data_IF_216206308786
#
_entry.id   IF_216206308786
#
_cell.length_a   1.000
_cell.length_b   1.000
_cell.length_c   1.000
_cell.angle_alpha   90.00
_cell.angle_beta   90.00
_cell.angle_gamma   90.00
#
_symmetry.space_group_name_H-M   'P 1'
#
loop_
_entity.id
_entity.type
_entity.pdbx_description
1 polymer ?
#
# COMPACT_ATOMS: atom_id res chain seq x y z
N UNK A 1 10.33 10.09 -20.56
CA UNK A 1 9.70 9.62 -21.66
C UNK A 1 8.51 8.49 -21.39
N UNK A 2 7.97 8.76 -22.49
CA UNK A 2 6.69 7.92 -22.37
C UNK A 2 7.18 6.76 -22.95
N UNK A 3 6.89 5.81 -22.32
CA UNK A 3 7.17 4.11 -23.11
C UNK A 3 6.01 3.07 -22.63
N UNK A 4 5.70 2.32 -23.59
CA UNK A 4 5.00 1.28 -23.03
C UNK A 4 5.83 0.27 -22.50
N UNK A 5 5.46 -0.28 -21.25
CA UNK A 5 6.09 -0.76 -20.10
C UNK A 5 5.16 -1.38 -19.63
N UNK A 6 6.10 -2.90 -18.55
CA UNK A 6 5.37 -3.70 -17.14
C UNK A 6 5.62 -2.82 -16.32
N UNK A 7 4.38 -2.73 -15.44
CA UNK A 7 4.24 -1.71 -14.04
C UNK A 7 5.25 -1.60 -13.42
N UNK A 8 5.73 -3.30 -12.87
CA UNK A 8 7.37 -4.11 -12.57
C UNK A 8 8.47 -3.49 -13.00
N UNK A 9 8.81 -3.46 -14.39
CA UNK A 9 9.45 -2.81 -14.79
C UNK A 9 9.96 -1.28 -15.03
N UNK A 10 8.71 -0.52 -15.17
CA UNK A 10 8.25 0.65 -14.92
C UNK A 10 9.15 1.18 -13.46
N UNK A 11 8.83 0.17 -12.50
CA UNK A 11 9.20 0.50 -10.85
C UNK A 11 10.76 0.05 -10.94
N UNK A 12 11.01 -0.57 -11.28
CA UNK A 12 12.72 -1.34 -11.14
C UNK A 12 13.39 0.23 -11.83
N UNK A 13 13.02 0.57 -12.84
CA UNK A 13 13.97 1.65 -13.63
C UNK A 13 13.75 3.14 -12.65
N UNK A 14 13.00 3.36 -11.79
CA UNK A 14 12.36 4.42 -11.08
C UNK A 14 13.03 4.28 -9.55
N UNK A 15 13.19 3.46 -9.24
CA UNK A 15 13.73 2.63 -8.22
C UNK A 15 15.47 2.88 -8.45
N UNK A 16 15.97 2.11 -9.51
CA UNK A 16 17.24 1.98 -10.23
C UNK A 16 17.92 3.96 -10.60
N UNK A 17 16.83 5.14 -10.78
CA UNK A 17 17.19 5.97 -11.10
C UNK A 17 17.47 6.81 -9.81
N UNK A 18 16.56 6.34 -8.82
CA UNK A 18 16.99 6.93 -7.11
C UNK A 18 17.64 6.36 -6.50
N UNK A 19 18.60 5.60 -7.07
CA UNK A 19 20.34 5.28 -7.14
C UNK A 19 20.25 4.49 -5.38
N UNK A 20 19.76 3.57 -5.37
CA UNK A 20 20.02 2.89 -4.07
C UNK A 20 21.58 2.00 -4.52
N UNK A 21 21.88 2.04 -2.96
CA UNK A 21 23.59 1.42 -2.98
C UNK A 21 23.71 0.22 -2.43
N UNK A 22 22.59 -0.56 -2.00
CA UNK A 22 22.15 -1.76 -1.67
C UNK A 22 20.76 -2.12 -1.67
N UNK A 23 20.47 -3.66 -2.63
CA UNK A 23 19.59 -3.96 -3.34
C UNK A 23 19.34 -5.07 -2.12
N UNK A 24 18.46 -5.45 -1.33
CA UNK A 24 18.80 -7.33 -1.21
C UNK A 24 17.22 -7.42 -1.07
N UNK A 25 17.46 -8.63 -2.01
CA UNK A 25 16.27 -9.37 -2.24
C UNK A 25 15.81 -10.73 -2.57
N UNK A 26 14.76 -11.23 -2.11
CA UNK A 26 14.59 -12.86 -2.13
C UNK A 26 13.18 -12.37 -3.44
N UNK A 27 12.96 -13.72 -4.18
CA UNK A 27 11.69 -13.57 -5.61
C UNK A 27 10.52 -14.28 -4.54
N UNK A 28 9.40 -13.46 -4.64
CA UNK A 28 8.13 -13.97 -4.46
C UNK A 28 7.13 -13.17 -5.25
N UNK A 29 6.23 -13.94 -5.68
CA UNK A 29 4.87 -13.41 -6.80
C UNK A 29 4.08 -12.49 -5.96
N UNK A 30 3.79 -11.46 -6.55
CA UNK A 30 4.11 -11.15 -7.78
C UNK A 30 4.86 -9.10 -7.82
N UNK A 31 6.06 -9.50 -6.98
CA UNK A 31 7.30 -8.45 -7.18
C UNK A 31 8.69 -9.01 -7.80
N UNK A 32 8.18 -9.90 -8.14
CA UNK A 32 9.68 -11.00 -8.93
C UNK A 32 10.16 -10.10 -10.15
N UNK A 33 9.26 -9.84 -10.80
CA UNK A 33 9.92 -8.53 -11.98
C UNK A 33 10.73 -7.51 -11.75
N UNK A 34 10.19 -6.78 -10.52
CA UNK A 34 10.77 -5.55 -10.12
C UNK A 34 12.55 -6.47 -9.86
N UNK A 35 12.90 -7.55 -8.96
CA UNK A 35 13.89 -7.40 -8.19
C UNK A 35 14.52 -7.98 -9.16
N UNK A 36 14.29 -8.87 -10.48
CA UNK A 36 14.60 -9.34 -11.68
C UNK A 36 15.19 -8.57 -12.35
N UNK A 37 14.37 -7.39 -12.12
CA UNK A 37 14.65 -5.97 -13.36
C UNK A 37 16.11 -5.31 -13.04
N UNK A 38 15.93 -5.00 -11.82
CA UNK A 38 16.97 -4.47 -11.12
C UNK A 38 18.26 -5.07 -10.78
N UNK A 39 18.21 -6.45 -11.04
CA UNK A 39 19.40 -7.35 -11.07
C UNK A 39 20.02 -7.14 -12.39
N UNK A 40 19.15 -7.07 -13.06
CA UNK A 40 19.62 -7.24 -14.28
C UNK A 40 20.21 -5.84 -14.87
N UNK A 41 19.55 -4.66 -14.44
CA UNK A 41 20.29 -2.79 -14.31
C UNK A 41 21.96 -3.09 -13.60
N UNK A 42 22.44 -3.66 -12.67
CA UNK A 42 22.71 -3.56 -11.81
C UNK A 42 23.84 -4.63 -12.77
N UNK A 43 23.41 -5.90 -12.86
CA UNK A 43 24.75 -6.58 -13.68
C UNK A 43 24.71 -6.29 -15.28
N UNK A 44 24.31 -5.16 -15.82
CA UNK A 44 24.51 -4.78 -16.82
C UNK A 44 25.98 -3.18 -16.53
N UNK A 45 26.26 -2.31 -15.43
CA UNK A 45 26.89 -2.08 -14.54
C UNK A 45 25.77 -0.67 -15.19
N UNK A 46 25.02 -0.75 -14.92
CA UNK A 46 24.01 0.62 -14.90
C UNK A 46 23.34 1.34 -14.38
N UNK A 47 24.09 0.69 -12.93
CA UNK A 47 23.76 1.33 -11.59
C UNK A 47 25.32 1.03 -11.19
N UNK A 48 26.02 2.03 -11.63
CA UNK A 48 27.60 1.91 -10.37
C UNK A 48 27.49 2.25 -8.80
N UNK A 49 28.09 1.04 -8.29
CA UNK A 49 28.25 1.30 -7.17
C UNK A 49 27.23 0.26 -6.35
N UNK A 50 25.95 -0.01 -6.48
CA UNK A 50 25.29 -0.80 -6.03
C UNK A 50 25.59 -2.36 -6.09
N UNK A 51 25.46 -2.86 -4.68
CA UNK A 51 25.79 -4.29 -4.25
C UNK A 51 24.12 -4.41 -4.68
N UNK A 52 24.21 -6.01 -5.34
CA UNK A 52 23.07 -6.26 -5.38
C UNK A 52 22.86 -8.08 -4.33
N UNK A 53 22.28 -8.06 -3.30
CA UNK A 53 22.51 -9.00 -2.51
C UNK A 53 21.22 -10.35 -2.81
N UNK A 54 21.78 -11.78 -2.82
CA UNK A 54 20.65 -12.48 -3.41
C UNK A 54 20.80 -13.86 -1.63
N UNK A 55 19.63 -13.02 -1.03
CA UNK A 55 19.45 -13.68 0.36
C UNK A 55 18.70 -15.08 0.19
N UNK A 56 18.48 -15.58 1.48
CA UNK A 56 17.83 -17.07 1.72
C UNK A 56 16.20 -16.95 1.84
N UNK A 57 15.92 -15.71 2.67
CA UNK A 57 14.62 -15.37 3.03
C UNK A 57 14.35 -14.21 2.70
N UNK A 58 13.15 -13.88 3.15
CA UNK A 58 12.85 -12.46 3.44
C UNK A 58 13.11 -11.49 4.37
N UNK A 59 12.99 -12.68 5.70
CA UNK A 59 13.80 -12.00 6.92
C UNK A 59 15.49 -11.60 6.72
N UNK A 60 16.06 -12.34 5.75
CA UNK A 60 17.01 -12.76 5.65
C UNK A 60 17.28 -10.63 4.75
N UNK A 61 16.33 -10.50 3.71
CA UNK A 61 16.21 -9.56 3.04
C UNK A 61 15.99 -8.54 3.82
N UNK A 62 15.24 -7.98 4.81
CA UNK A 62 14.82 -7.17 5.56
C UNK A 62 16.02 -6.66 6.63
N UNK A 63 16.64 -7.82 6.96
CA UNK A 63 17.90 -7.89 7.93
C UNK A 63 19.29 -7.19 7.22
N UNK A 64 19.62 -7.72 5.68
CA UNK A 64 20.50 -7.17 5.11
C UNK A 64 20.07 -5.85 4.43
N UNK A 65 18.95 -5.07 4.36
CA UNK A 65 19.03 -3.93 4.21
C UNK A 65 19.17 -2.91 5.71
N UNK A 66 18.39 -3.69 6.52
CA UNK A 66 18.69 -2.82 7.61
C UNK A 66 20.71 -2.49 8.47
N UNK A 67 21.42 -3.50 7.70
CA UNK A 67 22.63 -3.27 7.84
C UNK A 67 23.09 -2.96 7.07
N UNK A 68 22.43 -2.42 5.77
CA UNK A 68 22.81 -1.91 4.90
C UNK A 68 22.91 -0.30 5.01
N UNK A 69 21.00 0.36 5.76
CA UNK A 69 20.90 1.56 6.09
C UNK A 69 21.89 2.17 7.19
N UNK A 70 22.18 0.81 8.19
CA UNK A 70 22.62 1.05 9.36
C UNK A 70 24.49 1.56 9.03
N UNK A 71 24.90 1.08 8.16
CA UNK A 71 26.06 1.69 7.50
C UNK A 71 26.38 2.86 6.78
N UNK A 72 25.19 3.54 6.72
CA UNK A 72 24.73 4.42 5.56
C UNK A 72 24.66 4.65 4.18
N UNK A 73 24.08 3.47 3.96
CA UNK A 73 23.78 2.80 2.26
C UNK A 73 22.28 3.20 1.91
N UNK A 74 22.46 4.08 0.92
CA UNK A 74 20.51 3.83 0.83
C UNK A 74 20.32 2.47 -0.08
N UNK A 75 18.85 2.40 0.81
CA UNK A 75 18.60 1.23 0.91
C UNK A 75 17.70 0.43 0.31
N UNK A 76 17.12 -0.69 -0.12
CA UNK A 76 15.82 -1.29 -0.79
C UNK A 76 15.85 -2.74 -1.34
N UNK A 77 14.37 -2.66 -0.83
CA UNK A 77 13.81 -4.37 -0.79
C UNK A 77 12.82 -4.32 -1.61
N UNK A 78 12.09 -5.62 -2.07
CA UNK A 78 10.62 -5.34 -2.56
C UNK A 78 10.19 -7.11 -1.82
N UNK A 79 8.63 -7.18 -1.54
CA UNK A 79 8.42 -7.96 -1.38
C UNK A 79 6.82 -8.28 -1.86
N UNK A 80 5.56 -9.46 -1.01
CA UNK A 80 4.49 -9.74 -1.18
C UNK A 80 4.14 -10.62 -0.29
N UNK A 81 2.55 -10.37 0.50
CA UNK A 81 2.08 -11.27 1.30
C UNK A 81 2.84 -12.45 2.36
N UNK A 82 3.06 -13.85 2.33
CA UNK A 82 4.21 -14.41 3.15
C UNK A 82 5.53 -14.05 2.83
N UNK A 83 6.01 -13.34 2.15
CA UNK A 83 7.03 -12.65 2.47
C UNK A 83 7.21 -11.88 3.70
N UNK A 84 6.53 -10.47 3.19
CA UNK A 84 6.22 -9.61 3.98
C UNK A 84 5.84 -10.23 5.62
N UNK A 85 5.41 -11.07 5.97
CA UNK A 85 4.85 -11.68 7.24
C UNK A 85 6.21 -12.59 8.10
N UNK A 86 7.08 -12.77 7.00
CA UNK A 86 8.06 -13.44 7.02
C UNK A 86 9.12 -12.25 7.94
N UNK A 87 9.73 -11.50 7.09
CA UNK A 87 10.16 -10.99 7.88
C UNK A 87 9.36 -9.46 8.66
N UNK A 88 8.42 -9.86 9.49
CA UNK A 88 7.73 -8.80 10.35
C UNK A 88 8.50 -8.18 11.73
N UNK A 89 9.68 -8.89 12.04
CA UNK A 89 10.43 -8.66 12.91
C UNK A 89 11.44 -6.94 12.30
N UNK A 90 11.57 -7.66 11.52
CA UNK A 90 13.15 -6.88 11.18
C UNK A 90 11.89 -5.70 10.29
N UNK A 91 11.00 -5.70 9.92
CA UNK A 91 10.18 -4.69 9.64
C UNK A 91 10.00 -3.54 11.26
N UNK A 92 9.47 -4.36 12.40
CA UNK A 92 9.30 -3.57 13.11
C UNK A 92 10.63 -2.50 13.43
N UNK A 93 12.03 -3.62 13.48
CA UNK A 93 12.79 -2.98 14.11
C UNK A 93 13.62 -1.88 13.15
N UNK A 94 13.16 -1.70 12.03
CA UNK A 94 14.03 -0.84 10.63
C UNK A 94 13.06 0.40 10.96
N UNK A 95 12.35 0.62 11.68
CA UNK A 95 11.30 1.65 11.72
C UNK A 95 11.49 2.33 12.93
N UNK A 96 11.79 1.43 14.42
CA UNK A 96 12.75 1.51 15.37
C UNK A 96 13.64 1.89 15.64
N UNK A 97 14.28 1.10 14.67
CA UNK A 97 15.84 2.13 14.28
C UNK A 97 15.92 3.55 13.65
N UNK A 98 14.74 3.93 13.23
CA UNK A 98 14.52 5.04 12.21
C UNK A 98 15.53 5.34 10.75
N UNK A 99 15.68 3.79 10.36
CA UNK A 99 16.41 3.48 9.15
C UNK A 99 15.27 3.79 7.87
N UNK A 100 16.13 4.70 7.00
CA UNK A 100 15.65 5.02 5.38
C UNK A 100 15.65 4.16 4.75
N UNK A 101 14.65 2.83 5.14
CA UNK A 101 14.71 1.90 3.94
C UNK A 101 13.56 2.07 3.21
N UNK A 102 13.36 1.51 1.53
CA UNK A 102 12.38 1.74 0.77
C UNK A 102 12.26 0.86 0.46
N UNK A 103 10.33 -0.05 0.82
CA UNK A 103 9.79 -1.58 0.50
C UNK A 103 8.85 -1.18 -0.64
N UNK A 104 9.15 -1.98 -1.60
CA UNK A 104 7.81 -1.97 -2.66
C UNK A 104 6.88 -3.51 -2.20
N UNK A 105 5.70 -3.27 -1.67
CA UNK A 105 5.20 -4.50 -1.14
C UNK A 105 4.24 -4.06 -2.29
N UNK A 106 3.97 -5.59 -3.18
CA UNK A 106 3.04 -5.80 -4.21
C UNK A 106 2.25 -6.80 -3.73
N UNK A 107 1.30 -5.87 -3.01
CA UNK A 107 0.17 -6.33 -2.63
C UNK A 107 -0.56 -7.71 -3.08
N UNK A 108 -0.36 -8.77 -1.83
CA UNK A 108 -0.93 -10.35 -2.13
C UNK A 108 -1.69 -10.42 -1.18
N UNK A 109 -2.51 -11.52 -1.34
CA UNK A 109 -3.41 -12.10 0.00
C UNK A 109 -2.48 -12.56 0.89
N UNK A 110 -2.60 -12.75 1.49
CA UNK A 110 -2.13 -13.70 2.74
C UNK A 110 -2.84 -15.07 2.66
N UNK A 111 -1.78 -16.00 2.57
CA UNK A 111 -2.52 -17.45 2.45
C UNK A 111 -3.47 -18.19 4.01
N UNK A 112 -3.25 -19.17 3.66
CA UNK A 112 -4.25 -19.91 4.39
C UNK A 112 -6.03 -19.48 4.11
N UNK A 113 -6.48 -19.88 2.97
CA UNK A 113 -6.01 -20.66 1.72
C UNK A 113 -5.00 -19.73 0.70
N UNK A 114 -3.70 -20.70 0.17
CA UNK A 114 -2.66 -19.79 -0.65
C UNK A 114 -3.61 -19.46 -1.64
N UNK A 115 -3.13 -18.04 -1.83
CA UNK A 115 -3.92 -16.74 -2.91
C UNK A 115 -2.60 -16.25 -3.34
N UNK A 116 -2.21 -16.33 -4.96
CA UNK A 116 -1.33 -15.34 -5.13
C UNK A 116 -1.87 -13.92 -5.39
N UNK A 117 -3.18 -14.17 -6.28
CA UNK A 117 -3.67 -12.88 -6.24
C UNK A 117 -3.81 -11.53 -5.40
N UNK A 118 -4.28 -10.39 -6.06
CA UNK A 118 -3.92 -9.09 -5.14
C UNK A 118 -5.56 -8.95 -4.00
N UNK A 119 -4.87 -8.77 -3.05
CA UNK A 119 -5.67 -8.05 -2.04
C UNK A 119 -4.43 -6.97 -1.05
N UNK A 120 -4.92 -6.24 0.10
CA UNK A 120 -3.79 -5.69 0.69
C UNK A 120 -4.20 -5.78 2.13
N UNK A 121 -4.22 -7.23 1.63
CA UNK A 121 -4.34 -7.96 3.83
C UNK A 121 -2.80 -8.39 4.27
N UNK A 122 -1.84 -8.12 3.09
CA UNK A 122 -0.07 -8.17 3.50
C UNK A 122 -0.02 -6.76 4.17
N UNK A 123 0.25 -5.67 3.82
CA UNK A 123 0.30 -4.23 4.21
C UNK A 123 -0.30 -3.94 4.87
N UNK A 124 -1.80 -4.19 5.27
CA UNK A 124 -2.77 -3.81 6.32
C UNK A 124 -2.07 -4.75 7.55
N UNK A 125 -1.66 -5.80 7.11
CA UNK A 125 -0.81 -6.46 8.58
C UNK A 125 0.01 -5.57 8.92
N UNK A 126 0.65 -4.72 8.41
CA UNK A 126 1.78 -4.18 9.19
C UNK A 126 1.43 -2.92 9.32
N UNK A 127 0.36 -2.35 9.17
CA UNK A 127 -0.04 -1.04 9.73
C UNK A 127 0.57 0.05 10.67
N UNK A 128 1.04 -1.16 11.58
CA UNK A 128 1.13 -0.80 12.76
C UNK A 128 2.74 -0.64 13.47
N UNK A 129 3.37 -1.21 12.07
CA UNK A 129 5.11 -1.52 12.41
C UNK A 129 5.46 -0.12 12.33
N UNK A 130 5.23 1.15 12.21
CA UNK A 130 5.79 2.03 12.60
C UNK A 130 6.33 2.97 10.79
N UNK A 131 6.06 2.11 9.94
CA UNK A 131 6.63 2.50 8.41
C UNK A 131 5.14 3.50 8.10
N UNK A 132 5.56 4.06 7.07
CA UNK A 132 4.60 5.12 6.36
C UNK A 132 3.98 4.23 5.25
N UNK A 133 2.55 4.15 5.01
CA UNK A 133 2.23 3.54 4.01
C UNK A 133 1.59 4.28 2.75
N UNK A 134 2.42 4.21 1.54
CA UNK A 134 1.90 5.15 0.14
C UNK A 134 1.40 4.26 -0.57
N UNK A 135 0.12 4.11 -0.79
CA UNK A 135 -0.72 3.10 -1.73
C UNK A 135 -1.24 3.91 -3.15
N UNK A 136 -0.44 3.02 -4.05
CA UNK A 136 -0.36 3.44 -5.85
C UNK A 136 -1.52 3.37 -6.36
N UNK A 137 -2.21 4.50 -7.07
CA UNK A 137 -3.88 3.95 -7.86
C UNK A 137 -3.31 3.82 -9.19
N UNK A 138 -1.90 3.70 -10.13
CA UNK A 138 -1.45 3.37 -11.24
C UNK A 138 -0.53 2.72 -11.22
N UNK A 139 -0.05 2.74 -12.43
CA UNK A 139 1.65 2.53 -12.89
C UNK A 139 2.68 3.64 -12.50
N UNK A 140 2.04 4.59 -13.40
CA UNK A 140 2.51 6.07 -13.41
C UNK A 140 2.91 6.51 -11.71
N UNK A 141 1.88 6.48 -11.09
CA UNK A 141 2.20 6.52 -9.62
C UNK A 141 2.51 6.03 -8.72
N UNK A 142 2.71 5.01 -9.34
CA UNK A 142 3.75 3.78 -8.77
C UNK A 142 5.24 4.40 -8.96
N UNK A 143 5.55 4.51 -9.85
CA UNK A 143 6.88 4.74 -10.38
C UNK A 143 7.28 6.17 -9.58
N UNK A 144 6.52 7.23 -9.40
CA UNK A 144 6.34 8.93 -8.92
C UNK A 144 6.47 8.42 -7.26
N UNK A 145 5.58 7.55 -6.80
CA UNK A 145 5.61 7.56 -5.43
C UNK A 145 7.06 6.74 -5.03
N UNK A 146 7.61 5.66 -6.03
CA UNK A 146 8.96 5.52 -5.47
C UNK A 146 9.79 6.24 -5.36
N UNK A 147 10.32 7.45 -6.13
CA UNK A 147 10.91 8.74 -6.10
C UNK A 147 10.92 9.42 -5.22
N UNK A 148 9.40 9.91 -4.76
CA UNK A 148 9.14 10.13 -3.06
C UNK A 148 9.38 9.57 -2.12
N UNK A 149 9.07 8.57 -1.75
CA UNK A 149 9.36 7.21 -1.02
C UNK A 149 10.84 7.69 -0.38
N UNK A 150 11.94 7.78 -1.36
CA UNK A 150 13.21 7.89 -1.02
C UNK A 150 13.87 8.96 -0.54
N UNK A 151 12.99 10.33 -0.65
CA UNK A 151 12.85 11.66 -0.33
C UNK A 151 12.04 11.52 1.40
N UNK A 152 10.97 11.22 0.81
CA UNK A 152 10.38 10.98 2.64
C UNK A 152 11.29 10.15 3.41
N UNK A 153 11.97 8.96 3.21
CA UNK A 153 12.27 8.36 4.47
C UNK A 153 13.74 8.67 5.21
N UNK A 154 14.42 9.63 3.77
CA UNK A 154 15.55 10.54 4.40
C UNK A 154 15.40 11.89 4.84
N UNK A 155 14.60 12.49 4.86
CA UNK A 155 14.19 13.28 5.17
C UNK A 155 13.90 13.86 6.82
N UNK A 156 12.71 11.70 7.19
CA UNK A 156 12.35 11.98 8.36
C UNK A 156 13.15 10.63 9.28
N UNK A 157 14.18 10.28 8.56
CA UNK A 157 14.59 8.77 9.19
C UNK A 157 13.53 7.50 9.32
N UNK A 158 12.47 7.60 8.47
CA UNK A 158 11.81 6.38 9.01
C UNK A 158 11.38 5.78 7.10
N UNK A 159 10.92 4.45 7.44
CA UNK A 159 11.09 3.72 6.26
C UNK A 159 9.89 4.09 5.60
N UNK A 160 9.50 3.71 4.17
CA UNK A 160 8.78 3.73 3.88
C UNK A 160 8.03 2.77 2.50
N UNK A 161 6.82 2.26 2.82
CA UNK A 161 6.54 0.82 1.85
C UNK A 161 5.10 1.89 0.78
N UNK A 162 5.68 1.40 -0.49
CA UNK A 162 5.26 1.79 -1.38
C UNK A 162 4.39 0.52 -1.87
N UNK A 163 2.95 0.70 -1.65
CA UNK A 163 2.31 -0.20 -1.82
C UNK A 163 1.69 -0.35 -3.42
N UNK A 164 1.81 -1.66 -4.26
CA UNK A 164 1.13 -1.08 -5.55
C UNK A 164 0.50 -2.77 -5.51
N UNK A 165 -1.14 -2.64 -6.17
CA UNK A 165 -1.74 -3.77 -6.28
C UNK A 165 -1.29 -4.88 -7.39
N UNK A 166 -1.18 -6.30 -6.79
CA UNK A 166 -0.37 -6.93 -7.53
C UNK A 166 -1.17 -7.53 -8.54
N UNK A 167 -0.51 -7.94 -9.67
CA UNK A 167 -1.09 -8.82 -11.05
C UNK A 167 -1.79 -7.44 -11.93
N UNK A 168 -2.31 -6.31 -11.06
CA UNK A 168 -3.34 -5.89 -11.34
C UNK A 168 -2.20 -4.22 -11.77
N UNK A 169 -1.34 -3.82 -11.35
CA UNK A 169 -0.41 -2.64 -11.38
C UNK A 169 0.93 -3.32 -12.12
N UNK A 170 1.13 -4.64 -10.81
CA UNK A 170 2.74 -4.98 -11.52
C UNK A 170 3.13 -5.66 -13.02
N UNK A 171 1.59 -6.35 -13.05
CA UNK A 171 1.62 -6.91 -14.55
C UNK A 171 1.11 -6.21 -15.32
N UNK A 172 0.27 -4.76 -15.54
CA UNK A 172 -0.26 -4.79 -16.25
C UNK A 172 0.65 -3.68 -17.08
N UNK A 173 0.57 -3.62 -18.67
CA UNK A 173 1.46 -3.20 -19.70
C UNK A 173 0.56 -1.78 -19.63
N UNK A 174 1.39 -0.72 -19.63
CA UNK A 174 0.36 0.77 -19.83
C UNK A 174 1.25 1.63 -20.23
N UNK A 175 0.94 2.74 -20.56
CA UNK A 175 2.30 4.14 -21.18
C UNK A 175 2.27 4.75 -19.64
N UNK A 176 4.07 4.92 -19.65
CA UNK A 176 4.04 5.43 -18.35
C UNK A 176 5.54 6.29 -18.71
N UNK A 177 5.30 7.59 -18.15
CA UNK A 177 6.41 8.59 -18.46
C UNK A 177 7.34 8.40 -17.05
N UNK A 178 8.32 7.29 -17.28
CA UNK A 178 9.55 6.86 -16.34
C UNK A 178 10.75 8.25 -16.00
N UNK A 179 10.81 8.61 -14.89
CA UNK A 179 11.85 9.84 -14.59
C UNK A 179 12.94 9.63 -15.47
N UNK A 180 13.87 10.64 -15.61
CA UNK A 180 15.10 10.77 -16.44
C UNK A 180 16.13 10.57 -15.17
N UNK A 181 17.24 10.08 -14.86
CA UNK A 181 17.40 10.07 -13.71
C UNK A 181 18.73 11.40 -13.03
N UNK A 182 18.83 12.05 -14.43
CA UNK A 182 18.92 13.20 -14.04
C UNK A 182 17.81 14.61 -13.01
N UNK A 183 16.81 14.44 -13.75
CA UNK A 183 15.21 14.52 -12.94
C UNK A 183 15.85 14.25 -11.55
N UNK A 184 15.41 12.83 -11.58
CA UNK A 184 16.01 12.50 -9.91
C UNK A 184 16.77 12.65 -9.37
N UNK A 185 18.21 12.33 -9.59
CA UNK A 185 19.04 13.45 -9.48
C UNK A 185 18.72 14.68 -8.35
N UNK A 186 18.42 15.98 -9.56
CA UNK A 186 17.71 16.91 -8.85
C UNK A 186 17.02 16.91 -7.41
N UNK A 187 15.80 15.97 -7.77
CA UNK A 187 15.06 15.91 -6.43
C UNK A 187 15.31 15.24 -5.26
N UNK A 188 16.13 14.12 -5.61
CA UNK A 188 16.76 13.46 -4.61
C UNK A 188 17.98 13.32 -4.28
N UNK A 189 18.94 14.42 -3.59
CA UNK A 189 20.30 14.89 -3.83
C UNK A 189 20.62 13.23 -2.63
N UNK A 190 22.22 12.89 -3.25
CA UNK A 190 22.91 12.33 -2.10
C UNK A 190 22.70 11.86 -0.98
N UNK A 191 22.61 10.51 -0.48
CA UNK A 191 22.12 10.36 1.05
C UNK A 191 23.02 10.65 1.79
N UNK A 192 22.60 12.06 2.87
CA UNK A 192 23.60 11.46 4.08
C UNK A 192 22.66 10.82 5.15
N UNK A 193 23.28 9.91 5.51
CA UNK A 193 22.65 9.80 7.10
C UNK A 193 22.57 10.50 8.10
N UNK A 194 21.63 10.25 8.78
CA UNK A 194 21.73 10.88 9.87
C UNK A 194 22.67 9.86 11.39
N UNK A 195 22.63 8.81 10.84
CA UNK A 195 23.38 7.65 12.13
C UNK A 195 23.90 7.21 11.40
N UNK A 196 25.30 6.22 11.28
CA UNK A 196 25.90 5.50 10.65
C UNK A 196 26.78 4.86 11.82
N UNK A 197 26.87 3.85 11.44
CA UNK A 197 27.98 2.58 11.94
C UNK A 197 29.81 3.34 11.46
N UNK A 198 30.25 4.02 12.04
CA UNK A 198 31.65 4.24 12.12
C UNK A 198 32.77 4.07 12.88
N UNK A 199 33.79 3.42 12.38
CA UNK A 199 34.98 2.83 13.48
C UNK A 199 35.19 3.52 14.10
N UNK A 200 35.44 5.06 13.23
CA UNK A 200 36.26 6.05 13.50
C UNK A 200 35.54 6.99 14.57
N UNK A 201 34.25 7.02 14.43
CA UNK A 201 32.63 7.75 15.75
C UNK A 201 31.79 6.58 16.08
N UNK A 202 32.65 5.78 16.50
CA UNK A 202 31.48 4.89 17.05
C UNK A 202 30.10 5.01 18.12
N UNK A 203 28.94 4.50 17.48
CA UNK A 203 27.53 5.02 18.51
C UNK A 203 27.09 3.27 18.80
N UNK A 204 26.00 3.21 19.32
CA UNK A 204 25.11 2.15 19.40
C UNK A 204 23.75 2.28 19.06
N UNK A 205 23.59 1.47 17.97
CA UNK A 205 22.52 1.73 17.43
C UNK A 205 21.80 0.19 17.61
N UNK A 206 20.13 0.42 17.98
CA UNK A 206 19.43 -0.32 18.56
C UNK A 206 19.29 -1.32 20.33
N UNK A 207 20.20 -0.72 20.93
CA UNK A 207 20.61 -0.26 22.68
C UNK A 207 19.19 -0.95 23.24
N UNK A 208 19.09 -1.62 24.22
CA UNK A 208 18.05 -1.67 25.18
C UNK A 208 17.58 -0.43 25.96
N UNK A 209 16.15 -0.19 25.89
CA UNK A 209 15.58 1.26 25.91
C UNK A 209 14.64 0.75 27.33
N UNK A 210 15.45 0.88 28.80
CA UNK A 210 14.55 0.71 29.87
C UNK A 210 13.22 1.37 29.59
N UNK A 211 12.61 1.30 30.90
CA UNK A 211 10.71 1.63 31.11
C UNK A 211 10.93 3.26 31.83
N UNK A 212 12.03 3.86 31.84
CA UNK A 212 12.29 5.27 32.35
C UNK A 212 12.25 6.45 30.85
N UNK A 213 12.30 5.19 29.66
CA UNK A 213 12.24 6.20 28.56
C UNK A 213 11.93 5.19 26.97
N UNK A 214 11.43 4.07 27.13
CA UNK A 214 10.63 3.60 26.14
C UNK A 214 9.51 4.33 26.05
N UNK A 215 8.92 4.81 26.54
CA UNK A 215 7.52 5.44 26.51
C UNK A 215 7.35 6.78 25.78
N UNK A 216 8.42 7.62 25.99
CA UNK A 216 9.58 8.73 25.21
C UNK A 216 9.99 8.42 23.92
N UNK A 217 10.17 7.51 23.83
CA UNK A 217 11.01 6.77 22.38
C UNK A 217 9.27 6.60 21.46
N UNK A 218 8.41 5.92 21.95
CA UNK A 218 7.08 5.68 21.60
C UNK A 218 6.59 7.08 20.99
N UNK A 219 6.73 8.00 21.65
CA UNK A 219 6.16 9.44 21.37
C UNK A 219 6.74 10.07 20.54
N UNK A 220 8.20 9.76 20.50
CA UNK A 220 9.21 10.53 19.23
C UNK A 220 8.77 9.38 17.80
N UNK A 221 8.55 7.87 17.89
CA UNK A 221 7.91 7.42 16.75
C UNK A 221 6.82 8.62 15.98
N UNK A 222 5.50 8.54 17.28
CA UNK A 222 4.49 9.19 16.85
C UNK A 222 4.73 10.64 16.46
N UNK A 223 5.52 11.72 16.99
CA UNK A 223 5.77 12.69 16.13
C UNK A 223 6.58 13.11 15.16
N UNK A 224 7.26 11.73 14.37
CA UNK A 224 7.73 11.73 13.16
C UNK A 224 6.89 11.14 12.22
N UNK A 225 5.68 10.53 12.52
CA UNK A 225 4.60 9.91 11.57
C UNK A 225 3.95 11.41 11.76
N UNK A 226 3.46 11.80 12.42
CA UNK A 226 2.85 13.60 12.41
C UNK A 226 3.57 14.47 11.82
N UNK A 227 4.62 14.47 11.62
CA UNK A 227 5.14 15.34 10.98
C UNK A 227 5.31 14.87 9.31
N UNK A 228 5.15 13.48 8.79
CA UNK A 228 5.20 13.03 7.57
C UNK A 228 3.84 13.70 7.43
N UNK A 229 2.65 14.22 7.93
CA UNK A 229 0.97 14.29 7.61
C UNK A 229 1.64 15.98 7.00
N UNK A 230 2.72 16.70 7.47
CA UNK A 230 2.72 17.86 6.76
C UNK A 230 3.99 17.87 5.43
N UNK A 231 5.24 16.78 6.00
CA UNK A 231 6.40 16.72 4.72
C UNK A 231 5.51 15.87 3.27
N UNK A 232 4.79 15.36 3.01
CA UNK A 232 4.15 14.41 2.18
C UNK A 232 3.22 14.96 1.20
N UNK A 233 2.73 16.07 1.61
CA UNK A 233 2.51 17.16 0.42
C UNK A 233 3.27 17.98 0.31
N UNK A 234 4.21 18.51 0.89
CA UNK A 234 5.59 19.30 0.69
C UNK A 234 6.16 18.42 -0.78
N UNK A 235 6.29 17.55 -0.12
CA UNK A 235 6.91 16.62 -1.26
C UNK A 235 6.80 16.08 -2.53
N UNK A 236 5.06 16.17 -2.59
CA UNK A 236 4.32 15.88 -3.51
C UNK A 236 4.21 17.24 -4.50
N UNK A 237 4.52 18.60 -4.17
CA UNK A 237 4.30 19.57 -4.41
C UNK A 237 5.67 20.00 -5.11
N UNK A 238 6.61 19.79 -4.71
CA UNK A 238 8.00 19.62 -4.93
C UNK A 238 7.88 18.61 -6.28
N UNK A 239 7.77 17.61 -6.37
CA UNK A 239 7.84 16.58 -7.33
C UNK A 239 6.71 17.72 -8.40
N UNK A 240 5.76 17.99 -7.95
CA UNK A 240 4.85 18.23 -9.31
C UNK A 240 5.83 19.62 -10.31
N UNK A 241 6.44 20.42 -9.21
CA UNK A 241 7.41 21.36 -9.46
C UNK A 241 8.39 21.11 -10.70
N UNK A 242 9.45 19.92 -10.26
CA UNK A 242 10.28 19.10 -11.13
C UNK A 242 9.83 18.14 -12.20
N UNK A 243 8.89 17.54 -11.93
CA UNK A 243 8.59 16.75 -12.98
C UNK A 243 7.32 17.00 -14.23
N UNK A 244 6.45 18.00 -13.33
CA UNK A 244 5.65 18.16 -14.22
C UNK A 244 4.03 17.26 -14.07
N UNK A 245 4.18 16.63 -12.62
CA UNK A 245 3.48 15.75 -12.89
C UNK A 245 2.77 16.07 -11.51
N UNK A 246 1.60 16.11 -11.28
CA UNK A 246 0.48 15.96 -10.07
C UNK A 246 0.15 14.33 -9.39
N UNK A 247 1.21 14.27 -8.62
CA UNK A 247 1.07 12.76 -8.10
C UNK A 247 1.45 12.43 -6.64
N UNK A 248 1.17 12.18 -5.85
CA UNK A 248 1.68 11.86 -4.38
C UNK A 248 0.44 12.62 -3.35
N UNK A 249 1.32 12.70 -2.23
CA UNK A 249 0.82 13.96 -1.03
C UNK A 249 -0.46 12.82 -0.68
N UNK A 250 -1.66 13.44 0.13
CA UNK A 250 -2.11 12.37 1.48
C UNK A 250 -3.14 11.57 0.64
N UNK A 251 -4.12 12.47 -0.40
CA UNK A 251 -5.66 12.04 -0.63
C UNK A 251 -5.49 12.73 -2.53
N UNK A 252 -6.39 11.93 -2.95
CA UNK A 252 -6.59 12.12 -4.54
C UNK A 252 -8.17 12.30 -4.27
N UNK A 253 -9.05 13.25 -4.43
CA UNK A 253 -10.42 14.01 -4.90
C UNK A 253 -10.79 13.93 -6.45
N UNK A 254 -12.27 13.25 -6.23
CA UNK A 254 -12.09 13.12 -7.79
C UNK A 254 -13.90 13.89 -7.68
N UNK A 255 -14.23 14.54 -8.08
CA UNK A 255 -15.83 14.91 -8.12
C UNK A 255 -16.54 15.10 -7.02
N UNK A 256 -15.85 15.79 -5.90
CA UNK A 256 -16.42 15.70 -4.37
C UNK A 256 -17.16 17.10 -3.74
N UNK A 257 -16.81 17.89 -4.63
CA UNK A 257 -16.86 19.26 -4.00
C UNK A 257 -18.70 19.57 -3.93
N UNK A 258 -19.53 18.77 -4.42
CA UNK A 258 -20.83 18.68 -4.85
C UNK A 258 -21.86 17.31 -4.51
N UNK A 259 -20.50 16.64 -4.16
CA UNK A 259 -20.86 15.01 -3.58
C UNK A 259 -21.66 14.68 -2.40
N UNK A 260 -23.00 14.19 -2.50
CA UNK A 260 -23.73 13.85 -1.63
C UNK A 260 -23.38 11.87 -0.81
N UNK A 261 -22.95 11.21 -1.58
CA UNK A 261 -22.24 9.90 -1.35
C UNK A 261 -21.16 10.10 -1.99
N UNK A 262 -20.02 10.27 -0.83
CA UNK A 262 -18.86 9.79 -1.43
C UNK A 262 -18.04 8.45 -1.56
N UNK A 263 -17.78 7.65 -2.53
CA UNK A 263 -16.95 5.91 -2.59
C UNK A 263 -15.38 6.97 -1.92
N UNK A 264 -14.87 5.64 -0.75
CA UNK A 264 -13.32 5.63 -0.42
C UNK A 264 -12.80 4.42 -0.91
N UNK A 265 -11.43 4.62 -1.63
CA UNK A 265 -10.83 3.32 -1.38
C UNK A 265 -9.16 3.47 -1.69
N UNK A 266 -8.85 2.57 -1.30
CA UNK A 266 -6.93 2.39 -1.92
C UNK A 266 -6.50 2.15 -3.11
N UNK A 267 -5.50 2.30 -3.70
CA UNK A 267 -5.06 1.42 -4.87
C UNK A 267 -5.49 1.51 -5.91
N UNK A 268 -5.67 0.75 -6.78
CA UNK A 268 -6.41 0.75 -8.59
C UNK A 268 -7.24 0.80 -8.40
N UNK A 269 -8.28 0.06 -8.05
CA UNK A 269 -9.94 -0.09 -7.99
C UNK A 269 -10.13 1.16 -7.50
N UNK A 270 -9.57 2.49 -7.52
CA UNK A 270 -9.99 3.56 -7.32
C UNK A 270 -10.13 4.01 -8.86
N UNK A 271 -9.09 3.88 -10.29
CA UNK A 271 -9.92 3.73 -11.81
C UNK A 271 -11.11 3.26 -11.97
N UNK A 272 -11.65 2.47 -11.65
CA UNK A 272 -12.89 1.63 -11.82
C UNK A 272 -13.74 2.66 -11.01
N UNK A 273 -13.48 2.98 -10.35
CA UNK A 273 -14.69 3.39 -9.34
C UNK A 273 -14.92 4.63 -10.12
N UNK A 274 -13.92 5.84 -10.71
CA UNK A 274 -14.19 6.92 -10.72
C UNK A 274 -14.89 6.75 -12.37
N UNK A 275 -14.58 5.92 -13.21
CA UNK A 275 -15.42 5.51 -14.63
C UNK A 275 -17.23 5.66 -14.18
N UNK A 276 -17.28 4.60 -13.25
CA UNK A 276 -18.90 3.91 -12.52
C UNK A 276 -18.97 5.41 -12.38
N UNK A 277 -18.29 6.15 -11.39
CA UNK A 277 -18.94 7.63 -11.02
C UNK A 277 -19.46 8.73 -12.04
N UNK A 278 -18.55 9.29 -12.78
CA UNK A 278 -18.23 9.57 -14.80
C UNK A 278 -19.99 8.92 -15.17
N UNK A 279 -19.97 7.95 -15.20
CA UNK A 279 -21.76 6.66 -15.80
C UNK A 279 -22.50 7.93 -14.86
N UNK A 280 -22.54 8.13 -13.39
CA UNK A 280 -23.51 8.03 -12.73
C UNK A 280 -23.73 9.62 -12.48
N UNK A 281 -22.49 10.19 -12.65
CA UNK A 281 -22.65 11.47 -12.97
C UNK A 281 -23.42 12.30 -14.04
N UNK A 282 -23.03 11.61 -14.88
CA UNK A 282 -23.80 11.88 -16.07
C UNK A 282 -25.53 11.79 -16.32
N UNK A 283 -26.31 11.08 -15.28
CA UNK A 283 -27.19 10.76 -15.33
C UNK A 283 -27.75 11.87 -13.56
N UNK A 284 -27.43 12.36 -13.59
CA UNK A 284 -27.38 13.72 -12.01
C UNK A 284 -26.81 13.18 -11.20
N UNK A 285 -26.68 12.57 -10.29
CA UNK A 285 -26.00 11.68 -9.58
C UNK A 285 -25.21 12.71 -9.11
N UNK A 286 -24.90 12.75 -7.13
CA UNK A 286 -24.28 13.70 -7.06
C UNK A 286 -23.57 12.68 -5.85
N UNK A 287 -22.06 11.97 -6.40
CA UNK A 287 -21.76 10.63 -6.20
C UNK A 287 -19.54 11.26 -6.55
N UNK A 288 -19.15 11.92 -5.62
CA UNK A 288 -17.66 11.85 -5.89
C UNK A 288 -16.79 10.44 -5.27
N UNK A 289 -15.41 10.61 -5.15
CA UNK A 289 -14.23 9.50 -5.18
C UNK A 289 -13.41 10.22 -4.60
N UNK A 290 -13.00 9.57 -2.50
CA UNK A 290 -11.73 9.86 -2.58
C UNK A 290 -10.72 8.31 -2.67
N UNK A 291 -10.01 8.89 -3.12
CA UNK A 291 -8.27 8.09 -2.52
C UNK A 291 -7.20 8.49 -1.48
N UNK A 292 -7.62 7.40 -1.17
CA UNK A 292 -6.32 7.81 0.04
C UNK A 292 -5.14 7.36 -0.72
N UNK A 293 -3.82 8.47 -0.45
CA UNK A 293 -2.19 7.52 -1.38
C UNK A 293 -1.65 7.37 0.17
N UNK A 294 -1.90 8.13 1.42
CA UNK A 294 -1.06 7.77 2.55
C UNK A 294 -2.05 7.39 3.68
N UNK A 295 -1.76 6.32 4.05
CA UNK A 295 -2.56 5.27 4.96
C UNK A 295 -1.83 5.30 6.31
N UNK A 296 -0.36 5.21 6.31
CA UNK A 296 0.14 5.80 7.13
C UNK A 296 1.08 6.50 7.12
N UNK A 297 1.28 7.96 7.80
CA UNK A 297 0.05 8.12 9.02
C UNK A 297 -1.07 8.59 8.10
N UNK A 298 -2.25 7.71 8.80
CA UNK A 298 -3.50 7.85 8.40
C UNK A 298 -4.26 10.16 8.67
N UNK A 299 -4.13 10.48 7.39
CA UNK A 299 -4.49 11.86 7.36
C UNK A 299 -5.90 12.62 7.82
N UNK A 300 -6.24 12.20 9.69
CA UNK A 300 -7.62 12.19 9.72
C UNK A 300 -8.48 13.60 9.39
N UNK A 301 -7.85 14.57 9.84
CA UNK A 301 -8.02 16.31 8.91
C UNK A 301 -8.88 16.54 7.45
N UNK A 302 -7.40 15.72 7.03
CA UNK A 302 -8.09 16.24 5.60
C UNK A 302 -8.87 15.10 4.73
N UNK A 303 -9.11 14.04 5.56
CA UNK A 303 -10.34 12.98 5.22
C UNK A 303 -11.75 13.85 5.83
N UNK A 304 -11.54 14.14 6.93
CA UNK A 304 -12.64 15.05 7.60
C UNK A 304 -12.98 16.35 6.55
N UNK A 305 -11.72 16.94 6.67
CA UNK A 305 -12.45 18.43 5.45
C UNK A 305 -12.56 18.12 3.86
N UNK A 306 -12.53 16.63 3.24
CA UNK A 306 -12.85 16.26 2.17
C UNK A 306 -14.39 15.90 1.95
N UNK A 307 -14.68 15.14 3.23
CA UNK A 307 -16.56 14.78 2.99
C UNK A 307 -16.82 15.23 4.30
N UNK A 308 -16.63 15.87 4.99
CA UNK A 308 -17.41 16.83 5.92
C UNK A 308 -18.80 16.60 5.63
N UNK A 309 -19.03 17.69 4.09
CA UNK A 309 -19.99 17.73 3.96
C UNK A 309 -21.09 16.45 3.34
N UNK A 310 -20.88 15.45 2.80
CA UNK A 310 -21.35 14.44 2.08
C UNK A 310 -22.64 14.21 3.46
N UNK A 311 -23.75 13.30 2.42
CA UNK A 311 -24.63 12.71 3.43
C UNK A 311 -24.11 11.37 4.17
N UNK A 312 -23.25 10.47 3.08
CA UNK A 312 -22.43 9.42 3.22
C UNK A 312 -21.32 9.42 2.61
N UNK A 313 -21.03 8.18 2.81
CA UNK A 313 -19.55 7.46 2.40
C UNK A 313 -19.86 5.79 2.57
N UNK A 314 -18.95 5.52 1.51
CA UNK A 314 -19.05 4.16 0.96
C UNK A 314 -17.39 3.58 1.03
N UNK A 315 -16.82 2.81 1.94
CA UNK A 315 -15.71 2.74 1.94
C UNK A 315 -15.51 1.25 1.54
N UNK A 316 -14.91 1.22 -0.05
CA UNK A 316 -14.56 -0.03 -0.78
C UNK A 316 -13.32 -0.80 -0.57
N UNK A 317 -13.06 -1.88 0.46
CA UNK A 317 -12.00 -1.65 0.61
C UNK A 317 -11.44 -3.72 0.30
N UNK A 318 -10.38 -3.55 -0.24
CA UNK A 318 -9.77 -5.01 -0.70
C UNK A 318 -8.91 -5.54 0.43
N UNK A 319 -9.43 -5.38 1.97
CA UNK A 319 -9.02 -6.12 3.06
C UNK A 319 -10.49 -6.15 3.35
N UNK A 320 -9.84 -7.06 4.67
CA UNK A 320 -10.78 -7.56 5.88
C UNK A 320 -10.49 -8.39 6.97
N UNK A 321 -10.72 -7.12 7.99
CA UNK A 321 -10.61 -7.71 9.25
C UNK A 321 -11.45 -8.28 10.10
N UNK A 322 -10.93 -9.92 10.21
CA UNK A 322 -12.16 -11.11 10.73
C UNK A 322 -13.00 -10.78 11.74
N UNK A 323 -13.72 -10.49 12.36
CA UNK A 323 -14.83 -10.53 13.26
C UNK A 323 -14.90 -8.91 13.99
N UNK A 324 -14.71 -8.20 12.58
CA UNK A 324 -15.09 -6.72 13.08
C UNK A 324 -15.34 -6.02 12.04
N UNK A 325 -14.67 -6.26 10.86
CA UNK A 325 -15.31 -5.88 9.89
C UNK A 325 -14.03 -5.11 9.14
N UNK A 326 -13.94 -3.66 8.49
CA UNK A 326 -13.34 -3.11 8.03
C UNK A 326 -12.19 -2.19 7.93
N UNK A 327 -10.75 -2.17 7.94
CA UNK A 327 -9.83 -1.32 8.34
C UNK A 327 -9.79 0.25 7.87
N UNK A 328 -10.04 -0.13 6.57
CA UNK A 328 -9.84 1.59 5.67
C UNK A 328 -11.09 2.58 6.67
N UNK A 329 -12.70 2.08 6.50
CA UNK A 329 -13.77 2.25 7.20
C UNK A 329 -13.73 2.79 8.27
N UNK A 330 -12.91 1.95 9.33
CA UNK A 330 -12.68 2.37 10.56
C UNK A 330 -11.80 3.47 10.95
N UNK A 331 -11.08 4.13 9.77
CA UNK A 331 -10.22 5.23 10.51
C UNK A 331 -10.60 6.51 9.62
N UNK A 332 -11.93 5.95 8.88
CA UNK A 332 -12.86 7.11 8.05
C UNK A 332 -13.94 7.67 9.18
N UNK A 333 -13.80 6.37 9.43
CA UNK A 333 -14.88 6.55 10.89
C UNK A 333 -14.57 7.57 12.33
N UNK A 334 -13.37 7.16 12.06
CA UNK A 334 -12.52 8.15 13.46
C UNK A 334 -12.16 9.35 12.84
N UNK A 335 -11.97 9.51 11.73
CA UNK A 335 -11.71 10.98 11.29
C UNK A 335 -13.05 11.78 11.07
N UNK A 336 -14.36 10.69 10.92
CA UNK A 336 -15.56 11.43 11.05
C UNK A 336 -16.10 11.36 12.58
N UNK A 337 -15.46 11.25 13.44
CA UNK A 337 -16.45 10.90 14.83
C UNK A 337 -17.01 12.19 15.34
N UNK A 338 -16.72 13.32 14.75
CA UNK A 338 -17.66 14.70 15.38
C UNK A 338 -18.75 14.83 14.28
N UNK A 339 -18.85 13.88 12.96
CA UNK A 339 -20.00 14.37 12.28
C UNK A 339 -20.80 12.97 12.02
N UNK A 340 -22.31 13.45 12.33
CA UNK A 340 -23.40 12.06 11.86
C UNK A 340 -23.33 11.83 10.56
N UNK A 341 -22.60 11.38 9.88
CA UNK A 341 -22.63 10.59 8.30
C UNK A 341 -23.10 9.56 8.58
N UNK A 342 -23.98 8.90 7.69
CA UNK A 342 -23.99 7.54 6.93
C UNK A 342 -22.74 6.99 6.74
N UNK A 343 -22.34 5.94 7.10
CA UNK A 343 -21.23 4.91 6.42
C UNK A 343 -21.79 3.72 6.10
N UNK A 344 -20.84 2.91 5.23
CA UNK A 344 -20.75 1.30 4.90
C UNK A 344 -19.43 1.29 4.63
N UNK A 345 -19.19 0.20 4.89
CA UNK A 345 -18.10 -0.34 4.48
C UNK A 345 -18.20 -1.67 3.76
N UNK A 346 -17.68 -1.93 2.24
CA UNK A 346 -17.88 -2.55 1.47
C UNK A 346 -16.84 -3.36 1.44
N UNK A 347 -16.46 -4.88 1.16
CA UNK A 347 -15.40 -5.84 1.12
C UNK A 347 -15.23 -5.98 -0.06
N UNK A 348 -14.71 -5.95 -1.15
CA UNK A 348 -14.47 -6.25 -2.62
C UNK A 348 -12.88 -6.87 -2.26
N UNK A 349 -12.81 -7.70 -3.96
CA UNK A 349 -11.82 -8.38 -5.20
C UNK A 349 -10.76 -8.70 -4.11
N UNK A 350 -11.08 -9.57 -2.44
CA UNK A 350 -10.23 -10.50 -1.88
C UNK A 350 -10.15 -11.71 -2.44
N UNK A 351 -8.15 -11.86 -2.76
CA UNK A 351 -7.86 -12.89 -3.34
C UNK A 351 -8.10 -12.74 -4.76
N UNK A 352 -7.94 -11.22 -5.61
CA UNK A 352 -8.07 -11.61 -7.13
C UNK A 352 -9.89 -11.48 -7.57
N UNK A 353 -10.85 -11.35 -6.71
CA UNK A 353 -12.09 -11.04 -7.22
C UNK A 353 -12.54 -10.45 -8.11
N UNK A 354 -12.66 -10.47 -9.63
CA UNK A 354 -12.52 -9.31 -10.36
C UNK A 354 -14.27 -8.26 -9.81
N UNK A 355 -13.84 -6.77 -9.72
CA UNK A 355 -14.44 -6.12 -8.94
C UNK A 355 -15.49 -5.21 -10.46
N UNK A 356 -16.69 -6.00 -10.71
CA UNK A 356 -17.63 -5.15 -11.92
C UNK A 356 -18.10 -4.13 -12.05
N UNK A 357 -18.17 -3.10 -12.94
CA UNK A 357 -18.69 -2.06 -13.24
C UNK A 357 -19.96 -2.44 -12.66
N UNK A 358 -20.61 -3.33 -12.99
CA UNK A 358 -22.62 -3.80 -12.55
C UNK A 358 -22.41 -3.87 -11.23
N UNK A 359 -21.68 -4.60 -10.50
CA UNK A 359 -21.53 -4.86 -9.40
C UNK A 359 -21.13 -3.57 -8.19
N UNK A 360 -20.60 -2.98 -8.87
CA UNK A 360 -20.41 -1.17 -8.05
C UNK A 360 -21.54 -0.45 -8.79
N UNK A 361 -22.24 -0.55 -9.73
CA UNK A 361 -23.49 -0.01 -9.66
C UNK A 361 -24.50 -0.01 -9.28
N UNK A 362 -25.05 -1.47 -8.71
CA UNK A 362 -25.81 -2.28 -7.72
C UNK A 362 -25.32 -1.79 -6.30
N UNK A 363 -24.58 -1.78 -5.65
CA UNK A 363 -24.14 -0.97 -4.94
C UNK A 363 -23.97 0.46 -4.44
N UNK A 364 -23.83 0.92 -5.98
CA UNK A 364 -24.11 2.26 -5.26
C UNK A 364 -25.77 2.43 -5.57
N UNK A 365 -26.49 1.86 -6.29
CA UNK A 365 -27.77 1.95 -6.30
C UNK A 365 -28.33 1.61 -4.78
N UNK A 366 -27.94 0.56 -4.42
CA UNK A 366 -28.38 0.74 -2.35
C UNK A 366 -27.86 1.33 -1.57
N UNK A 367 -26.56 2.25 -1.51
CA UNK A 367 -26.01 3.39 -0.82
C UNK A 367 -26.49 4.40 -1.10
N UNK A 368 -26.76 4.78 -2.34
CA UNK A 368 -27.99 6.01 -2.31
C UNK A 368 -29.35 6.24 -1.91
N UNK A 369 -30.29 5.02 -1.75
CA UNK A 369 -31.23 4.53 -1.28
C UNK A 369 -30.89 4.44 0.11
N UNK A 370 -30.09 4.40 0.80
CA UNK A 370 -29.84 4.24 2.38
C UNK A 370 -29.98 2.71 2.34
N UNK A 371 -30.11 2.13 2.00
CA UNK A 371 -30.57 0.22 1.86
C UNK A 371 -29.33 -0.81 2.02
N UNK A 372 -28.39 -0.61 1.73
CA UNK A 372 -27.11 -1.28 1.59
C UNK A 372 -26.83 -1.30 3.25
N UNK A 373 -26.43 -2.84 3.45
CA UNK A 373 -26.04 -2.93 4.98
C UNK A 373 -24.61 -2.48 5.01
N UNK A 374 -24.49 -2.09 6.68
CA UNK A 374 -23.36 -1.63 6.79
C UNK A 374 -22.01 -2.45 6.77
N UNK A 375 -22.10 -3.03 6.69
CA UNK A 375 -20.86 -4.38 6.37
C UNK A 375 -21.46 -5.43 4.96
N UNK A 376 -21.20 -5.43 3.79
CA UNK A 376 -21.11 -5.71 2.53
C UNK A 376 -20.18 -6.79 1.75
N UNK A 377 -19.93 -7.67 1.73
CA UNK A 377 -18.92 -8.31 1.01
C UNK A 377 -19.21 -8.37 -0.79
N UNK A 378 -18.87 -7.68 -1.34
CA UNK A 378 -19.42 -7.69 -2.91
C UNK A 378 -19.68 -8.75 -3.72
N UNK A 379 -20.68 -9.09 -4.37
CA UNK A 379 -20.36 -10.60 -5.13
C UNK A 379 -20.21 -11.80 -4.36
N UNK A 380 -20.19 -11.66 -2.82
CA UNK A 380 -19.96 -12.46 -1.77
C UNK A 380 -21.13 -13.80 -2.65
N UNK A 381 -20.77 -14.78 -2.68
CA UNK A 381 -21.58 -16.18 -3.55
C UNK A 381 -22.65 -16.55 -1.90
N UNK A 382 -23.71 -16.19 -1.61
CA UNK A 382 -24.36 -16.47 -0.77
C UNK A 382 -24.80 -17.89 -0.51
N UNK A 383 -25.22 -18.64 -1.49
CA UNK A 383 -25.48 -19.97 -1.30
C UNK A 383 -24.10 -20.78 -0.93
N UNK A 384 -23.19 -20.39 -1.40
CA UNK A 384 -22.03 -21.44 -1.19
C UNK A 384 -21.53 -21.26 -0.02
N UNK A 385 -21.93 -20.13 0.33
CA UNK A 385 -21.61 -19.47 2.14
C UNK A 385 -22.86 -20.46 2.99
N UNK A 386 -23.63 -20.36 2.77
CA UNK A 386 -25.32 -21.01 3.40
C UNK A 386 -24.64 -22.59 3.30
N UNK A 387 -24.10 -23.01 2.72
CA UNK A 387 -23.96 -24.70 2.12
C UNK A 387 -23.31 -25.29 3.51
N UNK A 388 -22.07 -24.02 3.50
CA UNK A 388 -21.35 -24.65 4.35
C UNK A 388 -21.70 -24.36 5.47
N UNK A 389 -22.37 -23.27 6.26
CA UNK A 389 -22.49 -22.92 7.27
C UNK A 389 -23.87 -23.88 7.60
N UNK A 390 -24.56 -23.95 6.51
CA UNK A 390 -25.47 -25.63 7.07
C UNK A 390 -24.41 -27.05 7.64
N UNK A 391 -23.48 -26.92 6.50
CA UNK A 391 -22.47 -28.42 6.91
C UNK A 391 -21.99 -28.45 8.48
N UNK A 392 -21.34 -27.17 8.71
CA UNK A 392 -21.02 -27.23 9.96
C UNK A 392 -21.88 -26.99 10.98
N UNK A 393 -23.26 -26.72 10.79
CA UNK A 393 -24.50 -27.02 11.64
C UNK A 393 -25.21 -28.22 11.80
N UNK A 394 -24.54 -28.94 10.73
CA UNK A 394 -25.36 -30.21 10.87
C UNK A 394 -24.33 -31.72 11.61
N UNK A 395 -23.13 -30.96 11.57
CA UNK A 395 -21.67 -31.88 11.98
C UNK A 395 -21.08 -30.54 12.81
N UNK A 396 -20.97 -30.83 14.10
CA UNK A 396 -20.35 -30.30 14.85
C UNK A 396 -18.93 -30.54 15.19
N UNK A 397 -17.88 -30.93 14.17
CA UNK A 397 -16.68 -31.27 13.91
C UNK A 397 -16.23 -30.49 13.25
N UNK A 398 -14.28 -30.40 13.30
CA UNK A 398 -13.77 -29.11 12.05
C UNK A 398 -13.50 -29.65 10.55
N UNK A 399 -14.04 -29.43 10.01
CA UNK A 399 -13.53 -29.76 8.63
C UNK A 399 -13.29 -28.10 7.47
N UNK A 400 -12.17 -29.07 6.47
CA UNK A 400 -11.72 -28.25 5.46
C UNK A 400 -12.74 -27.48 4.48
N UNK A 401 -13.01 -25.99 5.45
CA UNK A 401 -13.79 -25.40 4.65
C UNK A 401 -13.72 -24.81 3.26
N UNK A 402 -12.48 -24.35 3.11
CA UNK A 402 -12.05 -24.12 1.42
C UNK A 402 -12.11 -24.89 1.15
N UNK A 403 -11.23 -26.05 1.18
CA UNK A 403 -11.48 -27.69 0.65
C UNK A 403 -13.38 -27.82 -0.09
N UNK A 404 -13.97 -27.88 0.67
CA UNK A 404 -15.35 -28.02 1.20
C UNK A 404 -16.10 -27.15 -0.06
N UNK A 405 -15.66 -25.57 0.25
CA UNK A 405 -16.09 -24.75 -1.63
C UNK A 405 -15.88 -25.11 -2.30
N UNK A 406 -14.52 -25.24 -2.10
CA UNK A 406 -13.86 -25.62 -3.93
C UNK A 406 -14.45 -26.85 -4.39
N UNK A 407 -15.04 -27.51 -3.77
CA UNK A 407 -15.48 -29.03 -4.07
C UNK A 407 -17.06 -28.64 -4.37
N UNK A 408 -17.47 -28.10 -4.07
CA UNK A 408 -19.38 -26.98 -4.32
C UNK A 408 -18.95 -26.20 -5.87
N UNK A 409 -17.88 -25.42 -5.88
CA UNK A 409 -17.47 -25.10 -6.84
C UNK A 409 -17.34 -25.58 -8.43
N UNK A 410 -16.79 -27.32 -8.10
CA UNK A 410 -16.49 -27.98 -9.16
C UNK A 410 -14.88 -27.85 -9.44
N UNK A 411 -14.33 -26.95 -8.46
CA UNK A 411 -12.57 -26.14 -8.75
C UNK A 411 -11.62 -27.91 -8.83
N UNK A 412 -11.02 -27.98 -9.62
CA UNK A 412 -10.10 -29.63 -9.85
C UNK A 412 -9.40 -29.27 -7.62
N UNK A 413 -9.54 -30.47 -7.48
CA UNK A 413 -8.82 -30.62 -6.11
C UNK A 413 -7.38 -30.80 -6.25
N UNK A 414 -6.74 -30.23 -5.61
CA UNK A 414 -5.11 -29.91 -6.25
C UNK A 414 -4.34 -31.20 -6.40
#
# INVERSE_FOLDING_TARGET
MRTQIEGSLAVAQAVAACRPQVICAYPISPQTHIVEGLSAIVKRGELPGCEYLNVESEFAAMSGAIGASAAGARSYTATASQGLLYMVEAVYNASGLGLPIVMTVANRAIGAPINIWNDHTDSMSQRDSGWIQLYAETNQEAVDLHVQAFRIAEELSLPVMVCMDGFILTHAVEEVDVPEAADVARFLPPFEPRQVLDPANPVSIGAMVGPEAFTEVRYLAHERQMQALDLIPAVAAEFQAVFGRDSGGLLHTYEIEDAETVVIALGSVLGTIKDVVDERRARGEKIGVLGITSFRPFPLKAVEAAIGNAKRFVCLEKAFSVGIGGIVSSHVRMAMSSHPIKNYTVVAGLGGRPILKTSLNDMLDQATTDSLEPLTFLDLDTDLVEREIARNRAERRSGPAAENMLRDLGAPAP
#
